data_IF_114007692819
#
_entry.id   IF_114007692819
#
_cell.length_a   1.000
_cell.length_b   1.000
_cell.length_c   1.000
_cell.angle_alpha   90.00
_cell.angle_beta   90.00
_cell.angle_gamma   90.00
#
_symmetry.space_group_name_H-M   'P 1'
#
loop_
_entity.id
_entity.type
_entity.pdbx_description
1 polymer ?
#
# COMPACT_ATOMS: atom_id res chain seq x y z
N UNK A 1 12.88 12.46 -11.46
CA UNK A 1 13.53 12.11 -10.17
C UNK A 1 13.36 10.76 -9.41
N UNK A 2 12.23 10.83 -8.54
CA UNK A 2 11.73 9.71 -7.99
C UNK A 2 11.46 8.12 -9.05
N UNK A 3 10.89 8.83 -10.24
CA UNK A 3 10.62 7.50 -10.89
C UNK A 3 11.64 7.42 -11.48
N UNK A 4 12.98 7.59 -11.58
CA UNK A 4 14.11 7.45 -12.14
C UNK A 4 14.62 6.50 -11.15
N UNK A 5 14.70 6.91 -10.05
CA UNK A 5 15.06 6.03 -8.26
C UNK A 5 14.65 4.54 -8.63
N UNK A 6 13.29 4.99 -8.71
CA UNK A 6 12.20 2.98 -9.27
C UNK A 6 12.97 2.75 -10.12
N UNK A 7 13.04 3.04 -11.49
CA UNK A 7 13.34 2.51 -12.31
C UNK A 7 14.83 1.99 -12.37
N UNK A 8 16.09 2.72 -11.42
CA UNK A 8 17.23 2.23 -11.21
C UNK A 8 17.74 1.63 -9.84
N UNK A 9 16.55 1.01 -8.79
CA UNK A 9 16.46 0.38 -7.67
C UNK A 9 16.78 0.93 -7.15
N UNK A 10 17.19 2.09 -6.96
CA UNK A 10 17.88 3.10 -6.00
C UNK A 10 16.55 3.49 -5.14
N UNK A 11 15.23 3.23 -5.10
CA UNK A 11 13.97 3.74 -4.00
C UNK A 11 12.93 2.23 -3.92
N UNK A 12 12.60 2.38 -2.50
CA UNK A 12 11.79 1.14 -2.15
C UNK A 12 10.65 1.71 -1.44
N UNK A 13 9.63 1.07 -1.48
CA UNK A 13 8.08 1.34 -1.58
C UNK A 13 7.49 0.46 -0.78
N UNK A 14 7.05 0.54 0.82
CA UNK A 14 6.73 -0.26 1.61
C UNK A 14 5.36 0.34 2.41
N UNK A 15 3.85 -0.74 1.94
CA UNK A 15 2.41 -0.25 2.24
C UNK A 15 2.12 -1.18 2.65
N UNK A 16 1.24 -0.82 3.40
CA UNK A 16 0.45 -1.77 4.69
C UNK A 16 -1.28 -1.10 3.92
N UNK A 17 -2.15 -2.24 3.64
CA UNK A 17 -3.45 -1.94 3.39
C UNK A 17 -4.52 -2.87 3.87
N UNK A 18 -5.76 -2.88 4.26
CA UNK A 18 -6.95 -3.53 4.89
C UNK A 18 -6.82 -5.09 4.07
N UNK A 19 -7.94 -5.66 4.45
CA UNK A 19 -7.93 -7.13 3.83
C UNK A 19 -9.09 -7.41 2.55
N UNK A 20 -9.76 -6.15 2.42
CA UNK A 20 -11.21 -6.04 2.07
C UNK A 20 -10.47 -5.47 0.51
N UNK A 21 -10.63 -6.20 -1.01
CA UNK A 21 -10.22 -5.63 -2.33
C UNK A 21 -11.19 -6.09 -3.08
N UNK A 22 -11.23 -5.08 -3.93
CA UNK A 22 -12.56 -5.33 -5.40
C UNK A 22 -12.04 -6.74 -5.99
N UNK A 23 -12.92 -7.27 -6.22
CA UNK A 23 -12.60 -8.59 -7.57
C UNK A 23 -10.92 -8.39 -8.07
N UNK A 24 -10.78 -7.54 -8.96
CA UNK A 24 -10.10 -6.95 -10.20
C UNK A 24 -8.98 -6.60 -9.23
N UNK A 25 -9.05 -5.84 -8.77
CA UNK A 25 -7.40 -5.30 -7.42
C UNK A 25 -7.10 -6.48 -6.80
N UNK A 26 -7.39 -7.08 -6.51
CA UNK A 26 -7.10 -8.49 -6.22
C UNK A 26 -6.20 -9.53 -7.15
N UNK A 27 -7.02 -9.58 -8.30
CA UNK A 27 -6.21 -10.24 -9.22
C UNK A 27 -5.35 -9.58 -9.55
N UNK A 28 -5.11 -8.17 -10.01
CA UNK A 28 -3.74 -7.87 -10.03
C UNK A 28 -3.02 -8.02 -9.41
N UNK A 29 -2.84 -7.62 -8.24
CA UNK A 29 -2.11 -8.06 -7.06
C UNK A 29 -1.50 -9.47 -6.59
N UNK A 30 -2.42 -10.11 -6.81
CA UNK A 30 -1.84 -11.67 -7.09
C UNK A 30 -1.09 -11.58 -8.26
N UNK A 31 -1.71 -11.17 -9.28
CA UNK A 31 -0.35 -11.41 -10.71
C UNK A 31 0.46 -11.26 -10.60
N UNK A 32 1.38 -9.50 -9.75
CA UNK A 32 1.96 -9.27 -9.95
C UNK A 32 2.89 -9.23 -8.78
N UNK A 33 2.50 -10.34 -7.70
CA UNK A 33 3.15 -10.71 -6.13
C UNK A 33 3.58 -12.29 -6.44
N UNK A 34 2.82 -13.06 -7.41
CA UNK A 34 3.52 -14.36 -7.71
C UNK A 34 4.43 -14.47 -8.52
N UNK A 35 5.62 -15.35 -7.95
CA UNK A 35 6.60 -15.84 -8.79
C UNK A 35 6.54 -16.79 -9.63
N UNK A 36 5.45 -17.37 -9.24
CA UNK A 36 5.22 -18.27 -10.91
C UNK A 36 4.49 -17.76 -11.69
N UNK A 37 4.58 -16.56 -12.21
CA UNK A 37 3.97 -15.88 -13.68
C UNK A 37 5.75 -15.69 -14.17
N UNK A 38 6.63 -16.01 -13.63
CA UNK A 38 8.10 -15.00 -14.19
C UNK A 38 8.19 -16.00 -15.77
N UNK A 39 7.70 -17.14 -15.82
CA UNK A 39 7.96 -18.77 -16.74
C UNK A 39 6.70 -18.07 -17.34
N UNK A 40 5.39 -17.78 -17.54
CA UNK A 40 4.34 -18.10 -18.62
C UNK A 40 4.04 -16.45 -19.72
N UNK A 41 4.78 -15.38 -19.43
CA UNK A 41 4.66 -14.36 -19.93
C UNK A 41 5.49 -14.19 -21.16
N UNK A 42 6.12 -15.76 -21.64
CA UNK A 42 6.47 -15.86 -23.43
C UNK A 42 5.65 -15.97 -24.00
N UNK A 43 4.39 -16.74 -24.05
CA UNK A 43 3.77 -17.15 -24.66
C UNK A 43 1.87 -16.18 -25.05
N UNK A 44 2.14 -15.18 -24.05
CA UNK A 44 0.96 -13.85 -24.47
C UNK A 44 1.40 -12.73 -24.89
N UNK A 45 1.76 -12.53 -26.21
CA UNK A 45 2.72 -11.56 -26.49
C UNK A 45 1.28 -10.56 -26.33
N UNK A 46 1.53 -9.36 -26.03
CA UNK A 46 0.93 -7.58 -26.75
C UNK A 46 -0.12 -7.11 -25.43
N UNK A 47 -0.16 -7.40 -24.07
CA UNK A 47 -1.06 -6.79 -23.26
C UNK A 47 -0.37 -6.82 -22.22
N UNK A 48 0.52 -6.49 -21.75
CA UNK A 48 1.40 -5.09 -21.13
C UNK A 48 2.52 -4.98 -20.43
N UNK A 49 2.99 -4.22 -21.16
CA UNK A 49 4.83 -3.37 -21.12
C UNK A 49 4.86 -3.05 -19.75
N UNK A 50 4.05 -2.74 -19.42
CA UNK A 50 3.55 -1.73 -18.07
C UNK A 50 3.57 -2.67 -16.85
N UNK A 51 2.86 -3.75 -16.71
CA UNK A 51 2.37 -4.97 -15.86
C UNK A 51 3.97 -5.70 -15.89
N UNK A 52 4.38 -6.24 -16.69
CA UNK A 52 5.80 -6.46 -17.17
C UNK A 52 6.96 -5.75 -15.81
N UNK A 53 7.02 -4.67 -16.94
CA UNK A 53 7.73 -3.55 -15.83
C UNK A 53 7.48 -3.40 -13.92
N UNK A 54 6.17 -3.34 -13.74
CA UNK A 54 5.83 -3.40 -12.15
C UNK A 54 6.01 -4.76 -11.38
N UNK A 55 5.51 -6.06 -12.31
CA UNK A 55 6.52 -7.10 -11.57
C UNK A 55 8.17 -7.56 -11.39
N UNK A 56 8.41 -6.61 -12.48
CA UNK A 56 10.25 -6.89 -12.29
C UNK A 56 10.71 -5.85 -11.05
N UNK A 57 9.81 -4.50 -10.83
CA UNK A 57 10.41 -3.79 -9.50
C UNK A 57 9.77 -4.59 -8.09
N UNK A 58 8.49 -5.19 -8.46
CA UNK A 58 7.78 -6.39 -6.77
C UNK A 58 9.27 -7.23 -6.82
N UNK A 59 9.56 -7.88 -7.95
CA UNK A 59 10.01 -8.97 -8.02
C UNK A 59 11.53 -8.48 -7.38
N UNK A 60 12.33 -7.49 -7.72
CA UNK A 60 13.48 -6.34 -7.18
C UNK A 60 13.45 -6.17 -5.25
N UNK A 61 12.58 -6.51 -4.90
CA UNK A 61 11.89 -6.19 -3.38
C UNK A 61 11.94 -4.44 -3.46
N UNK A 62 11.78 -3.95 -4.30
CA UNK A 62 11.42 -2.23 -4.49
C UNK A 62 10.02 -2.14 -4.26
N UNK A 63 9.14 -2.45 -4.41
CA UNK A 63 7.56 -2.58 -3.56
C UNK A 63 6.90 -4.30 -2.78
N UNK A 64 6.74 -3.50 -1.29
CA UNK A 64 6.39 -4.52 -0.78
C UNK A 64 5.03 -4.52 0.22
N UNK A 65 4.20 -5.30 0.08
CA UNK A 65 2.89 -5.14 -0.07
C UNK A 65 2.99 -6.20 1.34
N UNK A 66 1.93 -5.14 2.19
CA UNK A 66 1.58 -5.74 3.67
C UNK A 66 0.17 -6.10 3.92
N UNK A 67 -0.88 -6.86 4.48
CA UNK A 67 -2.13 -6.86 4.58
C UNK A 67 -2.35 -6.64 6.29
N UNK A 68 -3.12 -5.66 6.83
CA UNK A 68 -3.72 -5.72 8.21
C UNK A 68 -4.86 -6.27 8.39
N UNK A 69 -4.96 -6.89 9.00
CA UNK A 69 -6.26 -7.41 9.69
C UNK A 69 -6.48 -7.36 10.82
N UNK A 70 -8.04 -6.48 11.44
CA UNK A 70 -8.24 -5.81 12.80
C UNK A 70 -8.66 -7.63 13.63
N UNK A 71 -8.47 -7.65 14.71
CA UNK A 71 -8.57 -8.78 15.41
C UNK A 71 -10.19 -8.41 16.58
N UNK A 72 -10.71 -7.47 16.29
CA UNK A 72 -12.12 -7.10 16.57
C UNK A 72 -12.87 -6.46 15.57
N UNK A 73 -13.94 -6.98 15.59
CA UNK A 73 -15.03 -6.22 15.08
C UNK A 73 -15.42 -4.55 15.22
N UNK A 74 -15.04 -4.46 16.48
CA UNK A 74 -15.00 -2.98 16.97
C UNK A 74 -13.77 -2.30 16.51
N UNK A 75 -12.85 -2.66 15.75
CA UNK A 75 -12.55 -2.20 15.44
C UNK A 75 -11.91 -1.82 13.76
N UNK A 76 -12.92 -2.61 13.14
CA UNK A 76 -12.60 -2.83 11.39
C UNK A 76 -13.16 -1.51 10.92
N UNK A 77 -14.05 -0.79 11.62
CA UNK A 77 -14.88 0.41 10.93
C UNK A 77 -13.71 1.77 11.59
N UNK A 78 -12.68 1.65 12.65
CA UNK A 78 -12.73 2.69 12.75
C UNK A 78 -11.23 2.91 12.40
N UNK A 79 -9.91 2.90 11.25
CA UNK A 79 -9.16 3.15 10.38
C UNK A 79 -9.12 3.47 9.92
N UNK A 80 -9.56 5.11 9.28
CA UNK A 80 -9.92 5.94 8.57
C UNK A 80 -8.35 6.26 7.92
N UNK A 81 -7.51 6.68 9.00
CA UNK A 81 -6.08 7.80 9.00
C UNK A 81 -5.16 7.16 7.85
N UNK A 82 -5.06 7.68 6.99
CA UNK A 82 -3.77 7.42 6.00
C UNK A 82 -2.35 8.07 6.61
N UNK A 83 -1.51 7.50 6.65
CA UNK A 83 -0.05 8.09 7.02
C UNK A 83 1.01 7.46 5.42
N UNK A 84 1.52 8.93 5.09
CA UNK A 84 2.60 8.52 4.36
C UNK A 84 3.76 8.61 4.52
N UNK A 85 5.25 8.59 4.32
CA UNK A 85 6.37 8.85 4.70
C UNK A 85 7.44 8.91 3.56
N UNK A 86 7.96 10.36 3.14
CA UNK A 86 8.84 10.21 2.13
C UNK A 86 9.85 10.21 2.95
N UNK A 87 11.39 9.50 2.68
CA UNK A 87 12.55 9.82 3.16
C UNK A 87 14.02 9.42 2.31
N UNK A 88 14.24 10.73 1.67
CA UNK A 88 15.71 10.87 0.93
C UNK A 88 16.73 9.94 1.54
N UNK A 89 18.24 10.32 1.02
CA UNK A 89 19.62 9.40 1.57
C UNK A 89 19.74 10.46 2.60
N UNK A 90 19.44 11.37 2.45
CA UNK A 90 20.20 12.37 3.82
C UNK A 90 19.38 12.20 4.90
N UNK A 91 18.32 11.74 5.21
CA UNK A 91 17.39 11.33 6.17
C UNK A 91 16.47 12.06 6.44
N UNK A 92 16.01 13.28 5.43
CA UNK A 92 15.55 14.37 5.15
C UNK A 92 14.31 13.57 5.11
N UNK A 93 13.26 14.09 5.78
CA UNK A 93 11.61 13.35 5.90
C UNK A 93 10.55 13.98 5.78
N UNK A 94 9.56 13.85 4.82
CA UNK A 94 8.53 14.38 4.78
C UNK A 94 7.08 13.38 5.09
N UNK A 95 6.71 13.65 6.49
CA UNK A 95 5.63 12.37 6.17
C UNK A 95 4.10 13.65 6.45
N UNK A 96 2.65 12.57 6.07
CA UNK A 96 1.89 13.61 5.90
C UNK A 96 0.83 12.11 6.46
N UNK A 97 -0.38 12.66 7.22
CA UNK A 97 -1.67 12.24 7.36
C UNK A 97 -2.69 12.82 7.16
N UNK A 98 -3.91 12.01 6.63
CA UNK A 98 -4.96 12.76 6.13
C UNK A 98 -6.31 11.45 5.48
N UNK A 99 -7.24 12.13 5.71
CA UNK A 99 -8.70 11.23 5.35
C UNK A 99 -8.74 11.22 4.00
N UNK A 100 -7.80 11.63 2.94
CA UNK A 100 -8.22 11.79 1.49
C UNK A 100 -8.30 10.38 0.78
N UNK A 101 -9.27 9.97 0.17
CA UNK A 101 -8.86 8.65 -0.57
C UNK A 101 -8.21 9.26 -1.80
N UNK A 102 -7.44 7.69 -2.41
CA UNK A 102 -7.31 7.97 -3.76
C UNK A 102 -8.81 7.51 -4.79
N UNK A 103 -9.34 7.88 -4.66
CA UNK A 103 -10.76 7.93 -5.88
C UNK A 103 -10.70 9.27 -6.38
N UNK A 104 -9.97 9.23 -7.50
CA UNK A 104 -10.37 11.05 -8.51
C UNK A 104 -12.07 10.93 -8.16
N UNK A 105 -13.21 10.51 -7.71
CA UNK A 105 -14.38 10.90 -7.83
C UNK A 105 -14.58 12.24 -8.52
N UNK A 106 -15.07 12.54 -9.50
CA UNK A 106 -15.62 13.25 -10.55
C UNK A 106 -17.08 13.73 -10.07
N UNK A 107 -17.54 12.95 -9.48
CA UNK A 107 -19.14 12.96 -9.00
C UNK A 107 -19.45 14.00 -7.50
N UNK A 108 -18.96 13.24 -6.30
CA UNK A 108 -18.49 14.20 -5.26
C UNK A 108 -17.42 14.89 -5.03
N UNK A 109 -17.59 15.57 -4.21
CA UNK A 109 -16.24 15.96 -3.68
C UNK A 109 -16.46 15.95 -2.10
N UNK A 110 -15.80 14.81 -1.97
CA UNK A 110 -15.84 14.56 -0.15
C UNK A 110 -15.09 15.63 0.75
N UNK A 111 -15.26 15.99 1.60
CA UNK A 111 -14.64 17.14 2.38
C UNK A 111 -13.63 16.41 2.88
N UNK A 112 -12.24 16.77 2.31
CA UNK A 112 -10.87 15.88 3.02
C UNK A 112 -9.73 16.96 3.05
N UNK A 113 -9.36 16.72 4.24
CA UNK A 113 -8.00 17.29 4.58
C UNK A 113 -6.54 16.67 4.43
N UNK A 114 -5.19 16.84 3.74
CA UNK A 114 -3.96 16.47 4.97
C UNK A 114 -3.28 17.43 5.21
N UNK A 115 -2.72 16.91 6.31
CA UNK A 115 -1.65 17.18 7.38
C UNK A 115 -0.07 17.18 6.72
N UNK A 116 0.83 17.86 6.39
CA UNK A 116 2.38 17.55 6.00
C UNK A 116 3.11 18.17 7.04
N UNK A 117 4.10 17.51 7.64
CA UNK A 117 5.32 17.54 8.57
C UNK A 117 6.61 17.30 7.60
N UNK A 118 7.61 18.29 8.07
CA UNK A 118 8.73 18.19 7.32
C UNK A 118 10.15 18.03 8.48
N UNK A 119 10.94 16.92 8.33
CA UNK A 119 11.97 16.70 9.15
C UNK A 119 12.66 17.88 9.50
N UNK A 120 12.95 18.81 8.70
CA UNK A 120 13.67 20.50 9.46
C UNK A 120 12.80 21.37 9.75
N UNK A 121 11.23 21.15 9.63
CA UNK A 121 10.36 22.35 10.41
C UNK A 121 9.40 21.60 11.78
N UNK A 122 9.33 20.07 11.67
CA UNK A 122 8.91 19.51 12.63
C UNK A 122 9.16 18.37 13.03
N UNK A 123 10.33 17.82 13.09
CA UNK A 123 11.27 16.41 13.65
C UNK A 123 10.20 15.68 14.39
N UNK A 124 9.96 16.11 15.36
CA UNK A 124 9.32 15.15 16.48
C UNK A 124 7.91 14.28 16.29
N UNK A 125 7.12 15.39 14.83
CA UNK A 125 6.36 14.90 14.86
C UNK A 125 5.85 13.92 13.18
N UNK A 126 7.37 14.08 12.19
CA UNK A 126 7.97 13.02 11.13
C UNK A 126 7.87 12.11 12.15
N UNK A 127 8.86 11.98 13.12
CA UNK A 127 9.05 10.75 14.10
C UNK A 127 8.17 9.88 14.31
N UNK A 128 7.27 10.76 14.99
CA UNK A 128 5.96 9.94 15.60
C UNK A 128 5.07 9.25 14.50
N UNK A 129 4.82 9.90 13.05
CA UNK A 129 4.68 8.97 12.11
C UNK A 129 5.17 8.39 11.43
N UNK A 130 6.79 8.17 11.60
CA UNK A 130 7.89 7.29 11.15
C UNK A 130 7.27 5.81 11.80
N UNK A 131 7.56 6.20 13.02
CA UNK A 131 7.11 5.31 14.33
C UNK A 131 6.14 4.24 14.40
N UNK A 132 4.90 5.45 14.16
CA UNK A 132 3.49 4.52 14.25
C UNK A 132 3.40 3.61 12.79
N UNK A 133 4.01 4.15 11.53
CA UNK A 133 4.20 3.18 10.56
C UNK A 133 4.82 2.12 10.65
N UNK A 134 5.97 1.90 11.43
CA UNK A 134 7.16 1.14 11.55
C UNK A 134 6.16 0.05 12.64
N UNK A 135 5.73 0.58 13.73
CA UNK A 135 5.10 -0.43 14.08
C UNK A 135 3.81 -0.83 13.85
N UNK A 136 3.29 -0.42 12.79
CA UNK A 136 2.34 -1.44 11.98
C UNK A 136 3.00 -2.46 10.96
N UNK A 137 3.92 -1.87 10.49
CA UNK A 137 4.41 -2.73 9.21
C UNK A 137 5.33 -4.08 10.04
N UNK A 138 5.87 -4.07 11.22
CA UNK A 138 6.34 -5.12 11.98
C UNK A 138 5.62 -5.78 12.89
N UNK A 139 4.11 -5.74 12.91
CA UNK A 139 2.75 -6.43 13.30
C UNK A 139 3.21 -6.02 14.86
N UNK A 140 3.28 -4.90 15.03
CA UNK A 140 3.36 -4.37 17.07
C UNK A 140 2.12 -3.45 17.04
N UNK A 141 1.28 -2.95 16.11
CA UNK A 141 0.17 -2.07 16.64
C UNK A 141 -0.83 -3.06 17.18
N UNK A 142 -1.20 -2.65 18.25
CA UNK A 142 -2.55 -3.16 19.08
C UNK A 142 -3.43 -3.58 17.87
N UNK A 143 -4.40 -4.75 18.51
CA UNK A 143 -5.45 -4.80 17.93
C UNK A 143 -5.28 -5.30 16.41
N UNK A 144 -4.17 -5.28 15.72
CA UNK A 144 -4.00 -5.54 14.32
C UNK A 144 -3.19 -6.81 14.18
N UNK A 145 -2.96 -7.29 13.25
CA UNK A 145 -2.37 -8.63 12.43
C UNK A 145 -1.88 -8.17 11.26
N UNK A 146 -0.47 -7.86 11.27
CA UNK A 146 -0.37 -7.81 9.63
C UNK A 146 0.61 -8.84 9.34
N UNK A 147 0.35 -9.06 7.95
CA UNK A 147 0.43 -10.64 7.32
C UNK A 147 1.41 -9.83 5.99
N UNK A 148 2.57 -10.60 5.17
CA UNK A 148 2.75 -10.42 3.96
C UNK A 148 1.65 -10.73 3.30
N UNK A 149 2.07 -10.24 1.81
CA UNK A 149 0.30 -9.80 0.97
C UNK A 149 -0.06 -11.47 0.42
N UNK A 150 1.14 -11.86 0.04
CA UNK A 150 1.00 -13.66 -0.20
C UNK A 150 0.26 -14.97 0.89
N UNK A 151 0.91 -14.32 2.00
CA UNK A 151 1.27 -15.58 2.94
C UNK A 151 -0.51 -14.94 3.18
N UNK A 152 -1.11 -13.87 3.21
CA UNK A 152 -2.78 -13.69 3.43
C UNK A 152 -3.53 -14.11 2.13
N UNK A 153 -2.61 -14.21 1.13
CA UNK A 153 -3.97 -15.07 -0.17
C UNK A 153 -3.83 -16.37 -0.31
N UNK A 154 -2.83 -17.38 -0.08
CA UNK A 154 -2.64 -18.19 0.24
C UNK A 154 -3.53 -18.51 1.52
N UNK A 155 -3.50 -17.76 2.36
CA UNK A 155 -4.20 -18.63 3.58
C UNK A 155 -5.84 -18.23 3.66
N UNK A 156 -6.05 -17.64 2.21
CA UNK A 156 -7.35 -17.24 2.16
C UNK A 156 -7.59 -15.92 3.55
N UNK A 157 -6.94 -15.22 4.05
CA UNK A 157 -7.50 -14.03 4.41
C UNK A 157 -7.85 -12.66 4.39
N UNK A 158 -8.09 -12.71 2.76
CA UNK A 158 -8.36 -11.47 1.77
C UNK A 158 -9.71 -11.88 1.71
N UNK A 159 -10.81 -10.93 1.99
CA UNK A 159 -11.89 -10.89 1.79
C UNK A 159 -12.38 -9.80 0.60
N UNK A 160 -13.38 -10.32 -0.37
CA UNK A 160 -13.93 -9.30 -1.57
C UNK A 160 -14.93 -8.34 -0.69
N UNK A 161 -14.19 -6.73 -1.04
CA UNK A 161 -15.12 -5.81 -0.75
C UNK A 161 -16.83 -5.91 -1.69
N UNK A 162 -17.71 -5.99 -0.96
CA UNK A 162 -19.03 -5.50 -1.62
C UNK A 162 -19.39 -3.83 -1.80
N UNK A 163 -18.38 -3.32 -1.85
CA UNK A 163 -18.76 -1.63 -1.97
C UNK A 163 -19.15 -1.48 -3.42
N UNK A 164 -19.51 -2.41 -4.33
CA UNK A 164 -20.27 -2.14 -5.44
C UNK A 164 -21.40 -2.22 -5.27
N UNK A 165 -22.34 -3.08 -4.62
CA UNK A 165 -23.29 -3.05 -4.00
C UNK A 165 -24.40 -1.82 -3.22
N UNK A 166 -23.36 -0.81 -3.03
CA UNK A 166 -23.46 0.25 -2.49
C UNK A 166 -23.68 1.49 -3.30
N UNK A 167 -23.86 1.17 -4.91
CA UNK A 167 -23.56 2.49 -6.10
C UNK A 167 -25.18 2.35 -6.72
N UNK A 168 -26.40 2.55 -5.86
CA UNK A 168 -27.51 2.76 -6.28
C UNK A 168 -27.83 4.68 -6.07
#
# INVERSE_FOLDING_TARGET
LAFDNFSVGKAKLRMVTGHRFRTEDLNLFTKLFSEKYTKSFEGRLMKDTKIQKLQNIVNKGQIELKIAIPNSEQIADSFSERIGVFRDENDDAVAFTGTSRESFSTQTRDFESVDVFTSWNDKSRVERKMKDFEELWENKTKHLEVYDFMYAEEKNLLKYSSDWVLRD
#
